data_IF_508477447636
#
_entry.id   IF_508477447636
#
_cell.length_a   1.000
_cell.length_b   1.000
_cell.length_c   1.000
_cell.angle_alpha   90.00
_cell.angle_beta   90.00
_cell.angle_gamma   90.00
#
_symmetry.space_group_name_H-M   'P 1'
#
loop_
_entity.id
_entity.type
_entity.pdbx_description
1 polymer ?
#
# COMPACT_ATOMS: atom_id res chain seq x y z
N UNK A 1 -5.95 12.05 19.76
CA UNK A 1 -6.03 10.89 20.25
C UNK A 1 -4.59 10.25 19.52
N UNK A 2 -3.71 9.60 20.57
CA UNK A 2 -2.67 9.49 20.54
C UNK A 2 -2.43 7.66 20.07
N UNK A 3 -1.07 8.10 19.37
CA UNK A 3 -0.89 7.01 18.56
C UNK A 3 0.57 6.34 19.32
N UNK A 4 0.23 4.85 19.75
CA UNK A 4 1.15 4.23 20.48
C UNK A 4 2.02 3.76 19.80
N UNK A 5 3.54 4.25 20.43
CA UNK A 5 4.83 3.41 19.43
C UNK A 5 4.77 1.83 19.72
N UNK A 6 5.11 1.42 18.20
CA UNK A 6 5.73 -0.16 18.24
C UNK A 6 6.91 -0.27 18.64
N UNK A 7 7.27 -0.71 19.46
CA UNK A 7 8.90 -0.81 20.01
C UNK A 7 9.91 -2.11 19.20
N UNK A 8 10.38 -2.18 17.63
CA UNK A 8 10.48 -3.17 17.46
C UNK A 8 12.01 -3.66 18.45
N UNK A 9 12.12 -4.66 19.18
CA UNK A 9 13.49 -5.17 19.68
C UNK A 9 14.51 -5.90 19.09
N UNK A 10 15.59 -5.20 18.78
CA UNK A 10 17.36 -5.55 18.34
C UNK A 10 17.81 -6.83 19.21
N UNK A 11 17.69 -7.80 18.89
CA UNK A 11 18.49 -8.72 19.67
C UNK A 11 20.00 -8.83 18.83
N UNK A 12 21.16 -7.73 19.39
CA UNK A 12 22.80 -7.56 18.90
C UNK A 12 23.09 -9.31 19.79
N UNK A 13 23.51 -9.66 18.56
CA UNK A 13 24.75 -10.84 18.28
C UNK A 13 26.51 -10.43 18.48
N UNK A 14 26.66 -10.48 19.55
CA UNK A 14 28.00 -9.73 19.54
C UNK A 14 29.15 -11.35 18.87
N UNK A 15 29.53 -10.86 17.86
CA UNK A 15 30.73 -12.22 17.77
C UNK A 15 32.16 -11.76 17.64
N UNK A 16 33.27 -11.98 18.74
CA UNK A 16 34.51 -11.05 18.59
C UNK A 16 35.00 -12.44 18.08
N UNK A 17 35.80 -11.74 16.82
CA UNK A 17 37.29 -12.62 16.44
C UNK A 17 38.32 -11.47 16.51
N UNK A 18 39.33 -12.02 17.00
CA UNK A 18 40.48 -11.40 17.50
C UNK A 18 41.42 -11.69 16.07
N UNK A 19 41.99 -11.30 15.46
CA UNK A 19 43.53 -11.35 14.53
C UNK A 19 43.94 -10.36 14.99
N UNK A 20 45.02 -10.73 15.33
CA UNK A 20 46.32 -10.10 15.55
C UNK A 20 46.79 -10.82 14.01
N UNK A 21 47.54 -9.32 13.54
CA UNK A 21 49.15 -9.55 12.36
C UNK A 21 49.23 -8.05 12.42
N UNK A 22 50.53 -8.08 12.72
CA UNK A 22 51.52 -6.76 12.24
C UNK A 22 51.55 -6.81 10.71
N UNK A 23 51.34 -6.00 10.71
CA UNK A 23 52.25 -5.94 8.68
C UNK A 23 52.50 -4.28 8.70
N UNK A 24 53.59 -3.76 8.17
CA UNK A 24 53.62 -2.16 7.78
C UNK A 24 53.14 -1.76 6.73
N UNK A 25 53.32 -0.72 6.34
CA UNK A 25 53.47 0.48 5.20
C UNK A 25 52.13 0.71 4.04
N UNK A 26 51.99 1.83 3.71
CA UNK A 26 51.33 3.09 2.73
C UNK A 26 50.24 3.07 3.02
N UNK A 27 49.76 4.32 2.49
CA UNK A 27 48.09 5.31 2.32
C UNK A 27 47.82 4.64 0.86
N UNK A 28 46.93 4.92 1.30
CA UNK A 28 45.63 5.02 0.96
C UNK A 28 44.28 5.16 0.82
N UNK A 29 44.04 6.62 1.51
CA UNK A 29 42.45 6.50 2.45
C UNK A 29 41.36 6.34 1.81
N UNK A 30 40.87 4.75 1.93
CA UNK A 30 39.10 4.20 1.01
C UNK A 30 38.83 4.78 2.35
N UNK A 31 37.97 5.81 1.96
CA UNK A 31 37.02 6.29 2.88
C UNK A 31 36.06 5.50 2.73
N UNK A 32 35.78 4.45 3.56
CA UNK A 32 34.56 3.67 3.42
C UNK A 32 33.56 4.28 3.53
N UNK A 33 33.19 5.02 2.52
CA UNK A 33 31.28 5.38 2.63
C UNK A 33 30.64 4.42 3.07
N UNK A 34 29.94 4.58 4.23
CA UNK A 34 29.15 3.83 4.53
C UNK A 34 27.76 4.22 3.96
N UNK A 35 27.48 3.98 2.91
CA UNK A 35 26.24 3.94 2.59
C UNK A 35 25.19 3.36 2.99
N UNK A 36 24.61 4.45 4.25
CA UNK A 36 23.46 4.81 4.51
C UNK A 36 22.53 4.19 3.46
N UNK A 37 21.90 3.16 3.60
CA UNK A 37 20.97 2.84 2.69
C UNK A 37 19.82 3.72 3.40
N UNK A 38 19.45 4.62 3.32
CA UNK A 38 18.06 5.26 3.16
C UNK A 38 17.07 4.28 2.33
N UNK A 39 16.29 3.11 3.51
CA UNK A 39 15.55 2.59 3.24
C UNK A 39 14.64 3.68 2.73
N UNK A 40 13.96 3.46 1.23
CA UNK A 40 12.56 4.72 0.54
C UNK A 40 11.72 4.04 1.07
N UNK A 41 11.43 4.80 1.95
CA UNK A 41 9.69 4.76 2.66
C UNK A 41 8.40 4.90 1.92
N UNK A 42 7.90 3.90 1.20
CA UNK A 42 6.63 4.14 1.20
C UNK A 42 5.76 4.85 2.11
N UNK A 43 5.47 5.84 1.58
CA UNK A 43 4.13 6.87 2.32
C UNK A 43 2.66 6.06 1.61
N UNK A 44 2.02 6.59 2.84
CA UNK A 44 0.41 6.06 2.31
C UNK A 44 -0.39 6.93 3.00
N UNK A 45 -1.00 7.71 2.21
CA UNK A 45 -2.12 9.12 2.78
C UNK A 45 -3.31 8.73 2.62
N UNK A 46 -4.19 9.00 3.17
CA UNK A 46 -5.56 9.30 2.89
C UNK A 46 -6.00 8.05 2.71
N UNK A 47 -6.17 6.80 3.55
CA UNK A 47 -6.83 5.79 3.35
C UNK A 47 -8.35 5.91 3.91
N UNK A 48 -9.11 5.39 3.23
CA UNK A 48 -10.50 4.84 3.56
C UNK A 48 -11.37 3.98 2.75
N UNK A 49 -12.19 3.47 3.46
CA UNK A 49 -12.69 2.64 2.51
C UNK A 49 -14.33 2.61 2.02
N UNK A 50 -14.98 2.27 0.81
CA UNK A 50 -16.49 2.58 0.78
C UNK A 50 -16.86 1.37 1.66
N UNK A 51 -18.27 2.14 2.37
CA UNK A 51 -19.48 1.65 2.90
C UNK A 51 -19.95 0.65 1.90
N UNK A 52 -20.60 -0.68 2.55
CA UNK A 52 -21.08 -1.62 1.89
C UNK A 52 -22.42 -1.61 2.40
N UNK A 53 -22.85 -2.35 1.35
CA UNK A 53 -24.72 -2.58 1.52
C UNK A 53 -24.60 -3.93 2.64
N UNK A 54 -25.62 -3.99 3.33
CA UNK A 54 -25.52 -4.98 4.49
C UNK A 54 -25.22 -6.62 4.28
N UNK A 55 -25.38 -6.89 2.67
CA UNK A 55 -25.16 -8.39 1.96
C UNK A 55 -24.11 -8.16 0.86
N UNK A 56 -23.29 -7.05 1.22
CA UNK A 56 -21.89 -6.89 0.24
C UNK A 56 -21.26 -8.18 0.44
N UNK A 57 -20.33 -8.57 -0.37
CA UNK A 57 -19.45 -9.39 -0.56
C UNK A 57 -18.23 -9.05 -0.69
N UNK A 58 -18.12 -7.69 -1.11
CA UNK A 58 -17.16 -7.12 -1.83
C UNK A 58 -16.94 -5.82 -1.69
N UNK A 59 -15.93 -5.37 -1.14
CA UNK A 59 -15.60 -3.86 -1.31
C UNK A 59 -14.85 -3.29 -1.54
N UNK A 60 -14.23 -1.89 -1.42
CA UNK A 60 -13.10 -0.89 -1.96
C UNK A 60 -12.21 -0.54 -1.05
N UNK A 61 -11.04 0.00 -1.24
CA UNK A 61 -10.27 0.44 -0.33
C UNK A 61 -9.65 1.80 -1.60
N UNK A 62 -8.88 2.73 -1.03
CA UNK A 62 -8.60 4.16 -1.79
C UNK A 62 -7.57 4.61 -1.06
N UNK A 63 -6.38 5.25 -1.42
CA UNK A 63 -5.47 5.76 -0.82
C UNK A 63 -4.68 6.76 -1.80
N UNK A 64 -3.62 7.34 -0.85
CA UNK A 64 -2.45 7.85 -2.00
C UNK A 64 -1.12 7.05 -1.75
N UNK A 65 -0.56 6.94 -2.72
CA UNK A 65 0.59 6.23 -2.77
C UNK A 65 1.51 7.01 -2.96
N UNK A 66 3.12 7.16 -2.11
CA UNK A 66 4.24 7.54 -2.87
C UNK A 66 5.37 7.05 -2.16
N UNK A 67 6.36 6.98 -2.96
CA UNK A 67 7.73 6.54 -2.65
C UNK A 67 8.71 7.54 -3.70
N UNK A 68 9.57 8.31 -2.91
CA UNK A 68 10.90 9.02 -3.12
C UNK A 68 11.65 8.61 -4.27
N UNK A 69 12.23 7.08 -4.10
CA UNK A 69 12.69 6.56 -5.23
C UNK A 69 12.24 6.26 -6.24
N UNK A 70 10.79 5.99 -6.32
CA UNK A 70 9.89 4.98 -7.24
C UNK A 70 9.68 3.69 -6.17
N UNK A 71 8.68 3.11 -6.35
CA UNK A 71 8.26 1.45 -6.17
C UNK A 71 7.36 0.97 -6.92
N UNK A 72 7.02 -0.16 -6.38
CA UNK A 72 5.50 -1.18 -7.30
C UNK A 72 4.38 -1.84 -6.48
N UNK A 73 3.84 -0.89 -6.27
CA UNK A 73 2.24 -2.03 -5.52
C UNK A 73 2.03 -3.46 -5.84
N UNK A 74 2.48 -4.54 -5.42
CA UNK A 74 2.17 -5.71 -5.97
C UNK A 74 1.15 -6.30 -4.94
N UNK A 75 1.05 -5.71 -3.68
CA UNK A 75 0.02 -6.35 -2.89
C UNK A 75 -0.75 -5.65 -1.78
N UNK A 76 -2.08 -5.77 -1.54
CA UNK A 76 -1.95 -5.76 -0.11
C UNK A 76 -2.79 -6.13 0.48
N UNK A 77 -2.82 -6.21 1.64
CA UNK A 77 -3.67 -7.35 2.96
C UNK A 77 -4.66 -6.58 4.04
N UNK A 78 -5.34 -7.55 3.90
CA UNK A 78 -6.26 -6.92 5.63
C UNK A 78 -6.30 -8.41 6.17
N UNK A 79 -6.63 -8.45 7.55
CA UNK A 79 -6.59 -9.53 8.48
C UNK A 79 -8.03 -10.21 7.83
N UNK A 80 -7.86 -11.55 7.24
CA UNK A 80 -8.75 -12.28 7.06
C UNK A 80 -10.37 -11.97 7.97
N UNK A 81 -10.63 -11.79 9.00
CA UNK A 81 -11.56 -11.38 9.87
C UNK A 81 -12.51 -9.81 9.29
N UNK A 82 -11.45 -9.46 8.31
CA UNK A 82 -12.13 -8.59 7.37
C UNK A 82 -12.71 -9.11 6.01
N UNK A 83 -11.67 -9.33 5.49
CA UNK A 83 -11.80 -9.94 3.82
C UNK A 83 -10.82 -10.88 3.76
N UNK A 84 -11.38 -12.27 3.00
CA UNK A 84 -10.57 -13.62 2.57
C UNK A 84 -9.77 -13.75 1.45
N UNK A 85 -9.95 -12.09 0.85
CA UNK A 85 -9.11 -12.34 -0.22
C UNK A 85 -8.96 -10.64 -0.46
N UNK A 86 -7.98 -10.20 -1.44
CA UNK A 86 -7.66 -8.66 -1.56
C UNK A 86 -6.73 -8.84 -3.32
N UNK A 87 -7.29 -7.89 -3.72
CA UNK A 87 -7.00 -7.55 -5.08
C UNK A 87 -6.73 -6.69 -5.86
N UNK A 88 -5.53 -6.09 -6.02
CA UNK A 88 -5.31 -4.58 -6.98
C UNK A 88 -5.91 -4.51 -8.71
N UNK A 89 -7.08 -3.90 -8.27
CA UNK A 89 -7.76 -3.72 -9.60
C UNK A 89 -7.89 -2.12 -10.40
N UNK A 90 -7.98 -1.89 -11.58
CA UNK A 90 -8.19 -0.97 -12.74
C UNK A 90 -9.55 -0.92 -12.99
N UNK A 91 -10.20 0.30 -12.73
CA UNK A 91 -11.17 0.56 -13.70
C UNK A 91 -11.21 1.39 -14.77
N UNK A 92 -10.82 0.64 -16.47
CA UNK A 92 -10.50 1.12 -17.53
C UNK A 92 -11.65 1.64 -18.18
N UNK A 93 -12.02 2.37 -18.52
CA UNK A 93 -12.62 3.36 -20.16
C UNK A 93 -13.61 4.28 -19.67
N UNK A 94 -13.44 5.06 -18.27
CA UNK A 94 -14.38 6.33 -17.72
C UNK A 94 -14.00 7.17 -17.42
N UNK A 95 -13.76 8.68 -18.25
CA UNK A 95 -13.73 9.88 -17.53
C UNK A 95 -15.06 9.94 -16.41
N UNK A 96 -15.14 9.39 -15.44
CA UNK A 96 -16.31 8.92 -14.60
C UNK A 96 -16.02 9.31 -13.34
N UNK A 97 -14.67 9.91 -13.19
CA UNK A 97 -13.96 10.29 -11.63
C UNK A 97 -14.50 11.13 -11.38
N UNK A 98 -15.47 11.64 -11.69
CA UNK A 98 -15.82 13.01 -11.53
C UNK A 98 -17.80 12.81 -10.54
N UNK A 99 -18.25 11.52 -11.25
CA UNK A 99 -19.30 11.20 -10.92
C UNK A 99 -19.56 11.15 -9.02
N UNK A 100 -20.03 11.56 -8.32
CA UNK A 100 -20.28 11.29 -6.96
C UNK A 100 -21.28 10.05 -6.98
N UNK A 101 -20.94 8.96 -6.28
CA UNK A 101 -20.78 7.31 -6.44
C UNK A 101 -22.44 7.54 -5.68
N UNK A 102 -22.95 8.33 -5.33
CA UNK A 102 -24.55 8.14 -4.51
C UNK A 102 -25.28 9.02 -5.29
N UNK A 103 -24.89 9.31 -6.75
CA UNK A 103 -25.49 9.83 -7.25
C UNK A 103 -25.61 8.80 -8.73
N UNK A 104 -25.11 8.02 -8.57
CA UNK A 104 -24.89 6.81 -9.48
C UNK A 104 -26.17 5.97 -9.84
N UNK A 105 -26.73 5.85 -11.20
CA UNK A 105 -28.11 5.16 -11.05
C UNK A 105 -27.49 3.45 -10.86
N UNK A 106 -28.03 2.52 -11.05
CA UNK A 106 -27.51 0.82 -10.81
C UNK A 106 -27.20 0.21 -11.87
N UNK A 107 -27.49 1.08 -13.08
CA UNK A 107 -27.22 0.55 -14.55
C UNK A 107 -25.90 1.27 -14.93
N UNK A 108 -25.19 2.82 -14.63
CA UNK A 108 -24.18 2.87 -14.44
C UNK A 108 -23.14 2.50 -13.67
N UNK A 109 -23.42 2.24 -12.33
CA UNK A 109 -22.82 1.30 -11.45
C UNK A 109 -22.61 -0.12 -11.92
N UNK A 110 -23.58 -0.92 -12.27
CA UNK A 110 -23.24 -2.14 -13.32
C UNK A 110 -22.51 -2.03 -14.46
N UNK A 111 -22.28 -1.07 -15.37
CA UNK A 111 -21.11 -0.73 -16.45
C UNK A 111 -19.50 -0.33 -15.64
N UNK A 112 -19.40 0.30 -14.61
CA UNK A 112 -18.42 0.53 -14.25
C UNK A 112 -17.91 -1.22 -13.44
N UNK A 113 -18.75 -1.59 -12.94
CA UNK A 113 -18.32 -3.81 -12.64
C UNK A 113 -17.58 -4.11 -13.89
N UNK A 114 -18.24 -3.85 -14.98
CA UNK A 114 -17.15 -4.26 -16.13
C UNK A 114 -16.43 -3.80 -16.87
N UNK A 115 -16.01 -2.66 -16.37
CA UNK A 115 -14.97 -2.04 -16.87
C UNK A 115 -13.68 -2.31 -15.72
N UNK A 116 -13.80 -2.59 -14.31
CA UNK A 116 -12.97 -3.23 -13.67
C UNK A 116 -12.56 -4.34 -14.22
N UNK A 117 -11.01 -4.22 -14.00
CA UNK A 117 -9.83 -5.64 -14.20
C UNK A 117 -8.82 -5.76 -13.05
N UNK A 118 -8.75 -6.88 -12.69
CA UNK A 118 -7.46 -7.35 -11.93
C UNK A 118 -6.23 -6.69 -12.71
N UNK A 119 -5.41 -6.29 -12.03
CA UNK A 119 -3.51 -6.10 -12.39
C UNK A 119 -2.79 -6.94 -11.33
N UNK A 120 -1.81 -7.19 -11.94
CA UNK A 120 -0.82 -7.73 -11.01
C UNK A 120 0.15 -6.80 -10.52
N UNK A 121 -0.34 -5.49 -10.78
CA UNK A 121 0.60 -4.25 -10.17
C UNK A 121 0.21 -2.79 -10.47
N UNK A 122 0.76 -2.12 -9.25
CA UNK A 122 0.53 -0.53 -10.01
C UNK A 122 2.16 0.43 -9.82
N UNK A 123 2.51 0.99 -10.44
CA UNK A 123 3.73 1.49 -10.62
C UNK A 123 3.88 2.77 -9.79
N UNK A 124 4.45 2.61 -8.60
CA UNK A 124 4.88 4.19 -7.97
C UNK A 124 5.98 4.97 -8.43
N UNK A 125 5.50 6.01 -9.38
CA UNK A 125 6.92 6.70 -9.95
C UNK A 125 7.87 7.52 -8.84
N UNK A 126 8.75 7.76 -9.11
CA UNK A 126 10.02 8.28 -8.08
C UNK A 126 9.67 9.64 -7.88
N UNK A 127 9.00 9.98 -6.83
CA UNK A 127 8.38 11.58 -6.28
C UNK A 127 7.48 11.83 -6.83
N UNK A 128 6.37 10.63 -7.47
CA UNK A 128 5.12 10.77 -7.99
C UNK A 128 4.41 10.42 -6.73
N UNK A 129 2.90 11.07 -6.48
CA UNK A 129 1.94 10.32 -5.98
C UNK A 129 0.78 9.65 -6.66
N UNK A 130 0.57 8.08 -6.55
CA UNK A 130 -0.38 7.82 -7.23
C UNK A 130 -1.62 7.47 -6.32
N UNK A 131 -2.65 8.45 -7.26
CA UNK A 131 -4.01 7.84 -6.36
C UNK A 131 -5.11 7.10 -6.38
N UNK A 132 -5.35 5.77 -5.47
CA UNK A 132 -5.99 4.91 -5.78
C UNK A 132 -7.41 5.56 -5.90
N UNK A 133 -8.54 5.69 -6.52
CA UNK A 133 -9.85 6.19 -6.32
C UNK A 133 -10.78 5.92 -7.22
N UNK A 134 -11.85 6.17 -6.51
CA UNK A 134 -12.65 5.55 -7.61
C UNK A 134 -13.18 5.90 -9.40
N UNK A 135 -13.05 5.10 -10.42
CA UNK A 135 -12.71 5.36 -11.44
C UNK A 135 -11.61 4.57 -12.03
N UNK A 136 -10.63 4.77 -11.05
CA UNK A 136 -9.33 4.46 -11.31
C UNK A 136 -8.85 3.32 -11.00
N UNK A 137 -7.58 2.80 -10.32
CA UNK A 137 -7.00 1.78 -9.09
C UNK A 137 -7.53 2.07 -7.78
N UNK A 138 -7.64 1.07 -7.33
CA UNK A 138 -7.81 0.21 -5.89
C UNK A 138 -7.58 -0.82 -5.45
N UNK A 139 -7.91 -0.83 -4.39
CA UNK A 139 -7.82 -2.30 -3.60
C UNK A 139 -9.15 -2.83 -3.20
N UNK A 140 -9.27 -4.16 -4.04
CA UNK A 140 -10.61 -4.63 -4.15
C UNK A 140 -10.61 -5.70 -3.14
N UNK A 141 -11.36 -5.71 -2.06
CA UNK A 141 -11.77 -6.55 -0.70
C UNK A 141 -12.77 -7.42 -1.34
N UNK A 142 -12.70 -8.98 -1.33
CA UNK A 142 -13.31 -10.00 -1.65
C UNK A 142 -13.73 -10.55 -0.81
N UNK A 143 -14.69 -11.17 -0.33
CA UNK A 143 -15.16 -12.37 0.79
C UNK A 143 -15.28 -11.82 2.00
N UNK A 144 -15.80 -10.39 1.88
CA UNK A 144 -16.32 -9.78 3.44
C UNK A 144 -17.11 -10.68 4.18
N UNK A 145 -15.80 -10.63 5.53
CA UNK A 145 -16.82 -11.46 7.04
C UNK A 145 -18.16 -10.92 6.97
N UNK A 146 -18.09 -9.06 7.44
CA UNK A 146 -19.02 -8.07 7.34
C UNK A 146 -19.48 -7.13 6.90
N UNK A 147 -20.10 -6.22 6.68
CA UNK A 147 -20.16 -4.90 5.81
C UNK A 147 -19.16 -4.25 6.46
N UNK A 148 -19.15 -3.24 6.02
CA UNK A 148 -17.98 -2.08 5.70
C UNK A 148 -18.99 -0.99 6.41
N UNK A 149 -18.80 -0.48 7.68
CA UNK A 149 -19.66 0.48 8.06
C UNK A 149 -18.76 2.24 8.21
N UNK A 150 -19.61 3.43 8.20
CA UNK A 150 -18.92 4.34 8.85
C UNK A 150 -18.72 4.93 9.84
N UNK A 151 -17.24 4.67 9.99
CA UNK A 151 -16.61 5.29 10.86
C UNK A 151 -16.22 4.41 11.48
N UNK A 152 -15.65 3.11 11.09
CA UNK A 152 -15.30 2.18 11.29
C UNK A 152 -13.57 2.50 10.81
N UNK A 153 -12.54 1.43 11.53
CA UNK A 153 -11.15 1.82 11.06
C UNK A 153 -10.84 -0.05 11.01
N UNK A 154 -10.15 0.01 10.13
CA UNK A 154 -9.66 -1.41 9.36
C UNK A 154 -8.46 -1.27 9.57
N UNK A 155 -7.40 -2.19 10.03
CA UNK A 155 -5.82 -2.42 10.38
C UNK A 155 -5.44 -3.04 9.17
#
# INVERSE_FOLDING_TARGET
MTITNITAALAAGLAALAFAGCGDDDEDGSAATTATTASASVDVADAWARVTAPTAKQGAVYMQISAPEGDTLTSASVPTSIAGKTELHETTGGDHGSMNPDEMTPEQMAEQMKMMRQVDSIEIPAGETVMLKPGGYHVMLLELADPLEEGETIP
#
